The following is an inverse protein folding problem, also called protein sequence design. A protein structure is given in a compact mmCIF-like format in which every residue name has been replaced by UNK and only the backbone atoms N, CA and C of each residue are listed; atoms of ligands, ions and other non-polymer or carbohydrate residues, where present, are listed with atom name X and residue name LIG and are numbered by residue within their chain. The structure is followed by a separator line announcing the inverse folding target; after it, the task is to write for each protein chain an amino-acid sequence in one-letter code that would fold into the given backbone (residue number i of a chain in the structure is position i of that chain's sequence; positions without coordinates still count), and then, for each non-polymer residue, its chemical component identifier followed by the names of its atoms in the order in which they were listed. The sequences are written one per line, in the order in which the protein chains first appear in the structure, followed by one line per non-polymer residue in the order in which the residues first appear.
data_IF_333861461080
#
_entry.id   IF_333861461080
#
_cell.length_a   1.000
_cell.length_b   1.000
_cell.length_c   1.000
_cell.angle_alpha   90.00
_cell.angle_beta   90.00
_cell.angle_gamma   90.00
#
_symmetry.space_group_name_H-M   'P 1'
#
loop_
_entity.id
_entity.type
_entity.pdbx_description
1 polymer ?
#
# COMPACT_ATOMS: atom_id res chain seq x y z
N UNK A 1 3.49 0.95 4.72
CA UNK A 1 3.68 2.17 3.28
C UNK A 1 4.93 1.02 3.18
N UNK A 2 5.98 0.95 3.86
CA UNK A 2 7.07 0.45 3.56
C UNK A 2 6.47 -1.25 3.00
N UNK A 3 6.02 -1.60 3.38
CA UNK A 3 5.99 -3.16 3.14
C UNK A 3 4.44 -2.93 1.60
N UNK A 4 4.18 -2.59 1.37
CA UNK A 4 3.04 -1.90 0.43
C UNK A 4 4.47 -2.17 -0.96
N UNK A 5 5.17 -0.71 -0.42
CA UNK A 5 6.49 -0.62 -1.80
C UNK A 5 7.11 -1.83 -2.10
N UNK A 6 7.47 -2.45 -0.74
CA UNK A 6 8.11 -4.14 -1.08
C UNK A 6 7.73 -4.89 -2.01
N UNK A 7 6.34 -4.98 -1.93
CA UNK A 7 5.12 -6.11 -2.22
C UNK A 7 5.30 -5.43 -3.53
N UNK A 8 5.33 -3.78 -4.15
CA UNK A 8 4.73 -3.78 -5.67
C UNK A 8 6.49 -4.28 -6.76
N UNK A 9 7.39 -3.77 -5.90
CA UNK A 9 8.73 -4.12 -6.43
C UNK A 9 8.92 -5.70 -6.29
N UNK A 10 8.65 -6.52 -5.20
CA UNK A 10 8.63 -7.77 -5.61
C UNK A 10 8.04 -8.28 -6.70
N UNK A 11 6.85 -7.87 -7.15
CA UNK A 11 6.17 -8.25 -8.10
C UNK A 11 6.49 -7.49 -9.59
N UNK A 12 7.29 -6.64 -9.21
CA UNK A 12 7.97 -5.97 -10.73
C UNK A 12 6.51 -5.07 -11.37
N UNK A 13 5.77 -4.38 -10.15
CA UNK A 13 4.43 -3.83 -10.73
C UNK A 13 4.39 -2.60 -11.08
N UNK A 14 4.61 -2.21 -11.92
CA UNK A 14 4.13 -0.64 -12.48
C UNK A 14 3.23 -0.62 -11.85
N UNK A 15 3.23 1.31 -11.45
CA UNK A 15 2.09 1.65 -10.52
C UNK A 15 0.82 1.86 -10.63
N UNK A 16 0.85 1.61 -12.20
CA UNK A 16 -0.43 1.57 -12.72
C UNK A 16 -1.34 0.05 -12.91
N UNK A 17 -0.70 -0.91 -12.68
CA UNK A 17 -1.15 -2.63 -12.58
C UNK A 17 -1.37 -2.31 -11.17
N UNK A 18 -0.58 -2.13 -10.02
CA UNK A 18 -0.80 -1.64 -8.60
C UNK A 18 -1.89 -0.93 -8.48
N UNK A 19 -2.22 -0.28 -8.93
CA UNK A 19 -3.24 0.54 -8.16
C UNK A 19 -4.59 0.09 -9.13
N UNK A 20 -4.64 -0.85 -10.16
CA UNK A 20 -5.49 -1.71 -10.46
C UNK A 20 -5.69 -3.43 -9.29
N UNK A 21 -4.68 -3.79 -8.86
CA UNK A 21 -4.86 -4.85 -8.37
C UNK A 21 -5.48 -4.77 -6.46
N UNK A 22 -4.41 -2.80 -6.03
CA UNK A 22 -5.06 -2.62 -4.96
C UNK A 22 -6.37 -1.90 -5.06
N UNK A 23 -6.93 -1.59 -6.29
CA UNK A 23 -8.36 -1.12 -6.42
C UNK A 23 -8.49 0.82 -5.89
N UNK A 24 -7.28 1.19 -6.15
CA UNK A 24 -7.24 2.38 -5.95
C UNK A 24 -6.60 2.90 -7.12
N UNK A 25 -6.62 4.79 -7.20
CA UNK A 25 -5.97 5.54 -8.42
C UNK A 25 -4.62 4.99 -8.12
N UNK A 26 -3.60 5.45 -9.78
CA UNK A 26 -2.50 5.68 -9.61
C UNK A 26 -1.48 6.92 -8.70
N UNK A 27 -2.35 7.79 -8.49
CA UNK A 27 -1.67 8.84 -7.54
C UNK A 27 -1.62 8.54 -6.22
N UNK A 28 -2.46 7.36 -6.07
CA UNK A 28 -2.54 6.79 -4.45
C UNK A 28 -1.58 6.05 -4.16
N UNK A 29 -1.17 5.38 -5.32
CA UNK A 29 0.16 4.35 -5.13
C UNK A 29 1.06 5.23 -5.39
N UNK A 30 1.38 6.52 -5.74
CA UNK A 30 2.17 7.46 -6.09
C UNK A 30 2.89 7.76 -4.55
N UNK A 31 1.85 8.15 -3.90
CA UNK A 31 1.77 8.70 -2.83
C UNK A 31 2.16 7.41 -1.20
N UNK A 32 1.88 5.86 -1.75
CA UNK A 32 2.18 5.24 -0.74
C UNK A 32 3.90 5.08 -0.93
N UNK A 33 4.67 5.01 -2.47
CA UNK A 33 5.70 4.76 -2.92
C UNK A 33 6.86 5.41 -2.04
N UNK A 34 6.46 7.17 -2.22
CA UNK A 34 6.80 8.09 -2.01
C UNK A 34 6.32 8.43 -0.29
N UNK A 35 5.91 7.01 0.63
CA UNK A 35 5.73 7.49 1.74
C UNK A 35 4.88 8.68 2.52
N UNK A 36 4.22 9.61 1.90
CA UNK A 36 3.48 10.46 2.45
C UNK A 36 2.12 10.09 3.30
N UNK A 37 2.48 10.05 4.74
CA UNK A 37 2.09 9.35 5.50
C UNK A 37 0.91 10.38 5.95
N UNK A 38 0.57 11.53 5.79
CA UNK A 38 -0.10 12.46 5.96
C UNK A 38 -1.45 12.15 5.26
N UNK A 39 -1.25 11.77 4.21
CA UNK A 39 -2.37 11.35 2.88
C UNK A 39 -2.91 10.22 3.70
N UNK A 40 -2.75 8.82 4.50
CA UNK A 40 -3.34 7.85 4.79
C UNK A 40 -3.74 7.63 6.53
N UNK A 41 -4.99 7.52 6.21
CA UNK A 41 -5.35 6.89 7.37
C UNK A 41 -5.35 5.48 7.84
N UNK A 42 -4.85 4.74 8.97
CA UNK A 42 -4.19 3.73 9.16
C UNK A 42 -5.26 2.30 8.98
N UNK A 43 -6.66 3.22 8.89
CA UNK A 43 -7.62 1.96 8.30
C UNK A 43 -7.65 1.37 6.53
N UNK A 44 -7.11 3.19 5.84
CA UNK A 44 -6.51 3.05 4.73
C UNK A 44 -5.25 1.84 4.40
N UNK A 45 -4.23 1.90 5.03
CA UNK A 45 -3.43 1.22 5.14
C UNK A 45 -3.32 -0.17 5.47
N UNK A 46 -4.26 -0.65 6.45
CA UNK A 46 -4.66 -2.17 7.07
C UNK A 46 -5.42 -3.05 5.48
N UNK A 47 -6.25 -1.90 5.08
CA UNK A 47 -7.18 -2.33 3.68
C UNK A 47 -6.28 -2.98 2.80
N UNK A 48 -5.48 -1.35 2.10
CA UNK A 48 -4.66 -1.96 0.84
C UNK A 48 -3.21 -3.18 1.39
N UNK A 49 -3.50 -3.36 2.60
CA UNK A 49 -2.21 -4.73 2.88
C UNK A 49 -3.36 -5.96 3.31
N UNK A 50 -4.29 -6.05 3.50
CA UNK A 50 -5.37 -7.48 3.10
C UNK A 50 -5.37 -7.35 1.86
N UNK A 51 -5.69 -6.87 0.82
CA UNK A 51 -5.60 -6.61 -0.77
C UNK A 51 -4.51 -7.40 -1.06
N UNK A 52 -3.29 -7.51 -0.36
CA UNK A 52 -2.34 -8.55 -0.90
C UNK A 52 -2.17 -9.62 -0.40
N UNK A 53 -3.00 -9.66 0.82
CA UNK A 53 -2.42 -11.41 1.18
C UNK A 53 -1.65 -11.12 2.47
N UNK A 54 -1.52 -10.01 2.99
CA UNK A 54 -0.29 -9.53 4.35
C UNK A 54 -1.09 -9.53 6.16
N UNK A 55 -1.07 -9.92 6.50
CA UNK A 55 -1.66 -10.44 7.87
C UNK A 55 -1.07 -8.78 8.80
N UNK A 56 -1.52 -8.26 9.32
CA UNK A 56 -1.51 -6.98 10.13
C UNK A 56 -1.11 -7.18 11.68
N UNK A 57 -0.27 -6.63 11.96
CA UNK A 57 -0.36 -6.46 13.45
C UNK A 57 -0.56 -5.14 13.87
N UNK A 58 -0.89 -5.23 15.06
CA UNK A 58 -0.99 -3.49 15.82
C UNK A 58 -0.77 -3.66 16.91
N UNK A 59 0.46 -2.70 17.56
CA UNK A 59 0.97 -2.87 18.61
C UNK A 59 0.84 -1.54 19.39
N UNK A 60 0.77 -1.21 20.99
CA UNK A 60 -0.11 -0.05 20.94
C UNK A 60 1.02 -0.09 22.67
N UNK A 61 1.90 0.68 22.49
CA UNK A 61 2.52 1.15 23.94
C UNK A 61 2.10 2.27 24.99
#
# INVERSE_FOLDING_TARGET
MSELAKWIAQHDLKQAEAAKILMVSRPRISDVVNKKTAKFTIDTLVEMLSRVGKSVHLAIE
#
